data_IF_680209283569
#
_entry.id   IF_680209283569
#
_cell.length_a   1.000
_cell.length_b   1.000
_cell.length_c   1.000
_cell.angle_alpha   90.00
_cell.angle_beta   90.00
_cell.angle_gamma   90.00
#
_symmetry.space_group_name_H-M   'P 1'
#
loop_
_entity.id
_entity.type
_entity.pdbx_description
1 polymer ?
#
# COMPACT_ATOMS: atom_id res chain seq x y z
N UNK A 1 -5.51 13.34 -3.27
CA UNK A 1 -5.06 13.14 -1.71
C UNK A 1 -4.10 12.35 -1.54
N UNK A 2 -3.47 12.24 -0.88
CA UNK A 2 -2.97 10.86 0.19
C UNK A 2 -3.65 9.53 -0.19
N UNK A 3 -3.18 8.34 -0.20
CA UNK A 3 -4.05 7.08 -0.08
C UNK A 3 -3.30 6.43 1.84
N UNK A 4 -4.46 5.80 2.35
CA UNK A 4 -4.05 5.66 3.75
C UNK A 4 -2.49 4.92 4.30
N UNK A 5 -1.93 3.56 3.20
CA UNK A 5 -0.74 3.33 3.27
C UNK A 5 0.37 4.58 3.16
N UNK A 6 0.20 5.38 2.50
CA UNK A 6 0.88 6.26 2.21
C UNK A 6 0.85 7.07 3.48
N UNK A 7 0.42 7.41 4.08
CA UNK A 7 -0.09 8.34 5.06
C UNK A 7 0.82 7.75 6.37
N UNK A 8 0.65 6.30 6.32
CA UNK A 8 1.67 5.12 7.48
C UNK A 8 3.03 5.30 7.51
N UNK A 9 2.87 4.91 6.20
CA UNK A 9 4.77 4.60 5.67
C UNK A 9 5.34 6.54 5.71
N UNK A 10 4.46 7.43 6.07
CA UNK A 10 5.28 8.81 5.56
C UNK A 10 5.83 9.04 4.02
N UNK A 11 5.52 8.39 3.60
CA UNK A 11 5.56 8.82 2.04
C UNK A 11 4.83 9.45 0.95
N UNK A 12 5.83 10.24 0.14
CA UNK A 12 4.92 10.80 -0.77
C UNK A 12 3.74 10.25 -1.38
N UNK A 13 2.56 10.68 -2.08
CA UNK A 13 1.79 10.43 -2.60
C UNK A 13 1.26 11.29 -4.18
N UNK A 14 1.71 10.07 -4.98
CA UNK A 14 1.62 10.76 -6.65
C UNK A 14 0.02 9.99 -6.77
N UNK A 15 -0.45 10.44 -8.40
CA UNK A 15 -1.31 9.30 -8.73
C UNK A 15 -1.16 8.00 -9.30
N UNK A 16 0.22 7.67 -9.52
CA UNK A 16 1.00 6.32 -10.17
C UNK A 16 1.52 5.70 -8.65
N UNK A 17 0.55 5.87 -7.45
CA UNK A 17 0.99 5.42 -6.19
C UNK A 17 0.43 4.03 -6.12
N UNK A 18 1.85 2.84 -6.41
CA UNK A 18 1.56 1.43 -6.19
C UNK A 18 1.37 0.99 -4.67
N UNK A 19 0.76 1.76 -3.68
CA UNK A 19 -0.07 1.32 -2.46
C UNK A 19 -1.64 1.64 -2.68
N UNK A 20 -1.75 2.66 -3.86
CA UNK A 20 -3.56 3.14 -3.45
C UNK A 20 -4.29 1.75 -4.03
N UNK A 21 -3.72 1.23 -5.29
CA UNK A 21 -4.55 -0.09 -6.01
C UNK A 21 -5.03 -1.42 -4.82
N UNK A 22 -3.62 -1.28 -4.36
CA UNK A 22 -3.42 -2.39 -3.33
C UNK A 22 -4.56 -2.28 -1.51
N UNK A 23 -4.32 -1.39 -1.43
CA UNK A 23 -5.93 -0.83 -0.20
C UNK A 23 -7.25 -0.55 -0.73
N UNK A 24 -7.77 -0.19 -2.08
CA UNK A 24 -9.16 -0.09 -2.01
C UNK A 24 -9.95 -0.88 -1.74
N UNK A 25 -9.88 -2.62 -1.88
CA UNK A 25 -10.66 -3.47 -1.51
C UNK A 25 -11.20 -3.63 0.30
N UNK A 26 -9.82 -3.44 0.65
CA UNK A 26 -9.95 -3.15 2.48
C UNK A 26 -11.03 -1.60 2.77
N UNK A 27 -12.18 -2.54 3.26
CA UNK A 27 -12.62 -0.74 3.55
C UNK A 27 -12.40 -0.52 4.90
N UNK A 28 -12.23 1.14 4.56
CA UNK A 28 -12.40 1.94 5.98
C UNK A 28 -10.69 2.19 5.83
N UNK A 29 -10.61 3.00 6.22
CA UNK A 29 -8.87 4.36 6.77
C UNK A 29 -8.56 3.58 7.81
N UNK A 30 -9.07 3.35 8.96
CA UNK A 30 -8.55 2.61 10.15
C UNK A 30 -7.91 0.94 9.68
N UNK A 31 -8.26 -0.03 8.84
CA UNK A 31 -7.99 -1.38 8.47
C UNK A 31 -7.24 -0.88 7.23
N UNK A 32 -7.20 0.01 6.41
CA UNK A 32 -6.16 -0.08 5.70
C UNK A 32 -5.05 0.49 6.01
N UNK A 33 -4.82 1.15 7.61
CA UNK A 33 -3.76 1.45 8.11
C UNK A 33 -3.34 0.29 8.87
N UNK A 34 -3.75 -0.18 9.52
CA UNK A 34 -3.61 -1.44 10.26
C UNK A 34 -3.01 -2.65 9.37
N UNK A 35 -3.55 -3.01 8.35
CA UNK A 35 -2.88 -3.83 6.95
C UNK A 35 -1.39 -3.02 6.71
N UNK A 36 -1.59 -2.10 6.57
CA UNK A 36 -0.16 -1.35 6.03
C UNK A 36 0.80 -1.33 6.84
N UNK A 37 0.76 -1.21 8.47
CA UNK A 37 1.57 -1.14 9.36
C UNK A 37 1.75 -2.95 9.35
N UNK A 38 1.37 -3.96 9.68
CA UNK A 38 1.32 -5.35 9.65
C UNK A 38 2.70 -5.63 8.72
N UNK A 39 2.10 -5.10 7.35
CA UNK A 39 2.96 -5.71 6.04
C UNK A 39 4.26 -4.96 6.17
N UNK A 40 4.00 -3.82 6.05
CA UNK A 40 5.91 -2.76 6.41
C UNK A 40 6.28 -3.24 7.78
N UNK A 41 6.25 -3.78 8.80
CA UNK A 41 6.53 -4.61 10.20
C UNK A 41 7.40 -5.85 9.55
N UNK A 42 6.76 -6.49 9.04
CA UNK A 42 7.38 -7.59 8.12
C UNK A 42 8.53 -7.61 7.26
N UNK A 43 7.92 -6.97 5.98
CA UNK A 43 9.17 -6.91 4.63
C UNK A 43 9.71 -5.39 4.99
N UNK A 44 10.09 -5.00 6.02
CA UNK A 44 10.52 -3.58 6.11
C UNK A 44 9.88 -2.34 4.98
N UNK A 45 10.37 -1.30 4.59
CA UNK A 45 9.93 -0.32 4.08
C UNK A 45 10.60 -0.61 2.01
N UNK A 46 11.45 -1.20 2.34
CA UNK A 46 12.37 -1.78 1.03
C UNK A 46 11.55 -2.88 0.08
N UNK A 47 11.35 -3.83 1.52
CA UNK A 47 11.20 -4.82 1.44
C UNK A 47 9.68 -4.79 0.05
N UNK A 48 8.65 -3.84 1.20
CA UNK A 48 7.78 -3.96 0.87
C UNK A 48 7.63 -3.63 -0.39
N UNK A 49 7.85 -2.27 -0.55
CA UNK A 49 7.99 -1.69 -1.90
C UNK A 49 8.42 -2.22 -3.19
N UNK A 50 9.49 -3.34 -3.26
CA UNK A 50 10.01 -4.06 -4.11
C UNK A 50 9.03 -5.15 -4.06
N UNK A 51 8.46 -5.91 -3.52
CA UNK A 51 7.31 -6.72 -3.26
C UNK A 51 6.21 -6.38 -4.00
N UNK A 52 5.75 -5.11 -3.97
CA UNK A 52 4.41 -4.37 -4.38
C UNK A 52 4.85 -4.07 -5.80
N UNK A 53 5.98 -3.44 -6.72
CA UNK A 53 6.52 -3.19 -7.91
C UNK A 53 7.16 -4.45 -8.72
N UNK A 54 7.16 -6.04 -8.21
CA UNK A 54 6.79 -6.55 -8.49
C UNK A 54 5.82 -6.94 -9.21
N UNK A 55 4.64 -6.80 -8.66
CA UNK A 55 3.55 -7.40 -9.15
C UNK A 55 2.93 -6.81 -10.28
N UNK A 56 2.61 -7.62 -11.36
CA UNK A 56 1.73 -6.80 -12.14
C UNK A 56 0.41 -5.42 -11.91
N UNK A 57 0.32 -4.48 -12.12
CA UNK A 57 -0.67 -3.47 -11.75
C UNK A 57 -1.85 -4.11 -12.08
N UNK A 58 -2.66 -4.73 -13.22
CA UNK A 58 -3.68 -5.88 -13.23
C UNK A 58 -3.77 -6.80 -12.05
N UNK A 59 -2.86 -7.01 -11.08
CA UNK A 59 -3.11 -8.09 -10.16
C UNK A 59 -2.88 -7.37 -8.80
N UNK A 60 -2.65 -6.03 -8.70
CA UNK A 60 -2.16 -5.46 -7.48
C UNK A 60 -3.66 -4.59 -6.63
N UNK A 61 -4.74 -4.75 -7.72
CA UNK A 61 -5.86 -4.31 -7.29
C UNK A 61 -6.93 -6.19 -7.17
N UNK A 62 -7.49 -6.18 -5.69
CA UNK A 62 -7.77 -7.10 -4.98
C UNK A 62 -8.91 -7.75 -6.08
N UNK A 63 -8.78 -7.99 -7.29
CA UNK A 63 -10.34 -8.63 -8.04
C UNK A 63 -9.82 -9.90 -8.81
#
# INVERSE_FOLDING_TARGET
>A
MSCNGCRVLRKGCSEGCVLRPCLQWIEGAEAQGHATVFVAKFFGRAGLMSFLTAVPEPQRAGN
#
